data_IF_385428898920
#
_entry.id   IF_385428898920
#
_cell.length_a   1.000
_cell.length_b   1.000
_cell.length_c   1.000
_cell.angle_alpha   90.00
_cell.angle_beta   90.00
_cell.angle_gamma   90.00
#
_symmetry.space_group_name_H-M   'P 1'
#
loop_
_entity.id
_entity.type
_entity.pdbx_description
1 polymer ?
#
# COMPACT_ATOMS: atom_id res chain seq x y z
N UNK A 1 6.81 8.27 -14.04
CA UNK A 1 7.76 8.71 -13.21
C UNK A 1 6.89 8.66 -11.99
N UNK A 2 7.62 7.94 -10.71
CA UNK A 2 7.23 8.02 -9.52
C UNK A 2 8.24 9.42 -8.80
N UNK A 3 6.88 10.56 -8.51
CA UNK A 3 7.69 11.52 -7.67
C UNK A 3 7.36 12.21 -6.35
N UNK A 4 6.52 10.95 -5.70
CA UNK A 4 5.83 11.06 -4.48
C UNK A 4 6.53 10.19 -3.51
N UNK A 5 6.80 10.75 -2.24
CA UNK A 5 6.82 9.45 -1.53
C UNK A 5 5.99 9.39 -0.41
N UNK A 6 5.50 8.46 -0.08
CA UNK A 6 4.30 7.68 0.30
C UNK A 6 4.74 8.57 2.35
N UNK A 7 3.32 9.01 2.80
CA UNK A 7 3.38 10.28 3.97
C UNK A 7 2.18 9.43 4.64
N UNK A 8 1.87 9.86 5.74
CA UNK A 8 0.50 9.32 6.44
C UNK A 8 -0.39 10.06 6.00
N UNK A 9 -0.17 11.72 5.45
CA UNK A 9 -1.66 12.35 4.86
C UNK A 9 -1.71 12.22 3.28
N UNK A 10 -0.45 11.52 2.62
CA UNK A 10 -0.63 11.70 0.98
C UNK A 10 -1.03 10.25 0.34
N UNK A 11 -1.46 8.95 0.91
CA UNK A 11 -1.74 7.79 0.60
C UNK A 11 -2.71 7.86 -0.57
N UNK A 12 -3.80 8.29 -0.47
CA UNK A 12 -4.73 8.56 -1.78
C UNK A 12 -3.74 9.45 -3.10
N UNK A 13 -3.07 10.44 -2.82
CA UNK A 13 -2.10 10.77 -4.40
C UNK A 13 -0.79 9.71 -4.59
N UNK A 14 -0.10 9.07 -3.56
CA UNK A 14 0.80 8.25 -3.80
C UNK A 14 0.40 7.22 -4.86
N UNK A 15 -0.75 6.33 -3.62
CA UNK A 15 -1.33 5.49 -4.63
C UNK A 15 -2.00 5.38 -5.95
N UNK A 16 -2.43 6.65 -6.66
CA UNK A 16 -2.96 6.80 -7.13
C UNK A 16 -1.49 6.66 -9.09
N UNK A 17 -0.40 7.52 -8.17
CA UNK A 17 0.46 7.55 -9.17
C UNK A 17 1.30 6.55 -9.33
N UNK A 18 1.62 5.48 -8.26
CA UNK A 18 2.32 4.11 -8.04
C UNK A 18 1.11 3.08 -8.65
N UNK A 19 0.15 3.19 -8.77
CA UNK A 19 -0.63 1.89 -9.51
C UNK A 19 -0.93 2.31 -10.62
N UNK A 20 -0.77 3.61 -11.63
CA UNK A 20 -0.54 4.34 -12.60
C UNK A 20 0.53 3.90 -13.40
N UNK A 21 1.78 3.86 -12.95
CA UNK A 21 3.07 3.41 -13.18
C UNK A 21 3.29 1.91 -13.45
N UNK A 22 2.84 1.32 -12.32
CA UNK A 22 2.68 -0.38 -12.47
C UNK A 22 1.79 -1.06 -13.40
N UNK A 23 0.59 -0.20 -13.45
CA UNK A 23 -0.26 -0.32 -14.62
C UNK A 23 0.04 -0.20 -16.09
N UNK A 24 0.57 0.97 -15.76
CA UNK A 24 1.53 1.02 -16.99
C UNK A 24 2.10 0.20 -17.59
N UNK A 25 2.99 -0.50 -17.29
CA UNK A 25 4.23 -2.06 -17.37
C UNK A 25 2.88 -3.31 -16.97
N UNK A 26 1.86 -3.21 -16.87
CA UNK A 26 1.19 -4.30 -16.32
C UNK A 26 1.46 -5.43 -15.42
N UNK A 27 2.27 -5.07 -14.64
CA UNK A 27 2.97 -5.85 -13.46
C UNK A 27 2.29 -5.65 -12.16
N UNK A 28 0.86 -4.84 -12.52
CA UNK A 28 -0.37 -4.72 -10.64
C UNK A 28 -0.51 -6.42 -10.71
N UNK A 29 -0.45 -7.36 -11.51
CA UNK A 29 -0.86 -8.56 -11.30
C UNK A 29 -0.02 -9.42 -9.46
N UNK A 30 1.55 -8.38 -9.70
CA UNK A 30 2.24 -8.61 -8.61
C UNK A 30 1.60 -8.43 -7.40
N UNK A 31 0.65 -7.22 -7.32
CA UNK A 31 0.28 -6.49 -5.98
C UNK A 31 -1.29 -6.90 -5.75
N UNK A 32 -2.04 -7.12 -6.68
CA UNK A 32 -3.59 -7.65 -6.14
C UNK A 32 -3.49 -9.16 -6.04
N UNK A 33 -2.63 -10.05 -6.54
CA UNK A 33 -2.54 -11.44 -6.48
C UNK A 33 -3.27 -12.20 -7.60
N UNK A 34 -2.83 -11.20 -8.63
CA UNK A 34 -3.46 -12.14 -9.89
C UNK A 34 -2.49 -12.69 -10.86
N UNK A 35 -1.17 -12.51 -10.59
CA UNK A 35 -0.31 -12.57 -10.61
C UNK A 35 0.59 -13.80 -9.74
N UNK A 36 -0.13 -15.16 -9.74
CA UNK A 36 0.72 -15.99 -8.60
C UNK A 36 1.88 -16.42 -8.66
N UNK A 37 2.17 -16.88 -7.41
CA UNK A 37 3.62 -17.28 -7.36
C UNK A 37 3.77 -18.83 -8.03
N UNK A 38 4.92 -19.19 -9.22
CA UNK A 38 4.57 -20.43 -9.93
C UNK A 38 5.38 -21.52 -9.00
N UNK A 39 5.26 -22.61 -8.81
CA UNK A 39 5.40 -23.94 -8.24
C UNK A 39 7.39 -23.78 -8.33
N UNK A 40 7.76 -23.39 -6.68
CA UNK A 40 8.87 -23.86 -6.98
C UNK A 40 9.96 -24.84 -7.48
N UNK A 41 9.38 -25.82 -7.45
CA UNK A 41 10.36 -27.26 -7.53
C UNK A 41 9.63 -27.58 -8.59
N UNK A 42 10.16 -27.96 -9.93
CA UNK A 42 9.94 -29.22 -10.93
C UNK A 42 8.98 -30.01 -10.40
N UNK A 43 8.12 -30.86 -10.63
CA UNK A 43 7.11 -31.57 -10.68
C UNK A 43 7.42 -32.68 -11.97
N UNK A 44 7.84 -33.96 -11.08
CA UNK A 44 8.12 -35.32 -12.44
C UNK A 44 7.01 -36.22 -11.87
N UNK A 45 6.29 -36.59 -13.35
CA UNK A 45 5.40 -37.21 -13.55
C UNK A 45 5.89 -39.23 -12.57
N UNK A 46 7.11 -39.33 -12.39
CA UNK A 46 7.88 -40.81 -12.29
C UNK A 46 8.54 -40.42 -11.34
N UNK A 47 9.13 -39.33 -10.52
CA UNK A 47 9.46 -39.08 -9.65
C UNK A 47 9.08 -38.06 -8.56
N UNK A 48 8.06 -37.80 -8.81
CA UNK A 48 7.37 -36.39 -7.71
C UNK A 48 7.77 -35.54 -7.83
N UNK A 49 8.21 -34.47 -6.66
CA UNK A 49 8.57 -33.06 -6.83
C UNK A 49 10.34 -33.13 -6.37
N UNK A 50 10.94 -32.76 -7.17
CA UNK A 50 12.29 -32.93 -7.43
C UNK A 50 13.32 -31.46 -6.62
N UNK A 51 14.38 -31.53 -6.16
CA UNK A 51 15.07 -30.19 -6.14
C UNK A 51 15.36 -29.47 -6.98
N UNK A 52 14.61 -29.18 -8.03
CA UNK A 52 15.34 -28.03 -9.26
C UNK A 52 14.61 -27.48 -9.14
N UNK A 53 15.33 -25.66 -9.53
CA UNK A 53 14.12 -24.76 -9.18
C UNK A 53 13.59 -24.52 -10.51
N UNK A 54 11.93 -23.98 -10.51
CA UNK A 54 11.22 -23.69 -12.12
C UNK A 54 12.13 -22.62 -12.34
N UNK A 55 12.14 -22.30 -13.94
CA UNK A 55 12.72 -21.10 -14.61
C UNK A 55 11.83 -20.19 -14.24
N UNK A 56 10.26 -20.42 -14.11
CA UNK A 56 9.30 -19.47 -14.08
C UNK A 56 9.07 -18.94 -12.52
N UNK A 57 9.59 -20.20 -11.81
CA UNK A 57 9.99 -19.22 -9.98
C UNK A 57 10.77 -18.28 -10.20
N UNK A 58 11.86 -18.94 -10.61
CA UNK A 58 13.38 -17.86 -10.73
C UNK A 58 12.63 -16.39 -11.56
N UNK A 59 11.90 -16.19 -12.62
CA UNK A 59 11.79 -14.71 -13.20
C UNK A 59 10.81 -14.04 -12.50
N UNK A 60 9.57 -14.72 -11.64
CA UNK A 60 8.56 -14.55 -11.34
C UNK A 60 9.54 -13.55 -9.95
N UNK A 61 10.10 -14.29 -9.48
CA UNK A 61 11.16 -14.44 -7.83
C UNK A 61 11.73 -12.70 -8.12
N UNK A 62 12.57 -12.71 -9.45
CA UNK A 62 13.45 -11.77 -9.87
C UNK A 62 12.36 -9.92 -10.17
N UNK A 63 11.19 -10.56 -10.48
CA UNK A 63 10.22 -9.26 -10.79
C UNK A 63 9.49 -9.06 -9.59
N UNK A 64 9.09 -9.80 -9.10
CA UNK A 64 8.58 -9.48 -7.11
C UNK A 64 9.51 -8.90 -6.36
N UNK A 65 10.45 -8.94 -6.69
CA UNK A 65 11.89 -8.42 -5.63
C UNK A 65 12.16 -6.99 -5.99
N UNK A 66 12.61 -6.91 -7.40
CA UNK A 66 12.50 -5.25 -8.34
C UNK A 66 11.34 -5.06 -7.99
N UNK A 67 9.88 -5.11 -7.93
CA UNK A 67 9.02 -4.50 -7.86
C UNK A 67 8.91 -4.00 -6.06
N UNK A 68 9.03 -4.78 -5.48
CA UNK A 68 9.43 -5.08 -3.95
C UNK A 68 10.03 -3.41 -3.51
N UNK A 69 11.48 -3.52 -4.23
CA UNK A 69 12.52 -1.88 -4.65
C UNK A 69 12.21 -1.23 -4.81
N UNK A 70 11.33 -1.21 -5.79
CA UNK A 70 10.81 0.04 -5.85
C UNK A 70 9.45 0.58 -5.21
N UNK A 71 8.67 -0.26 -4.82
CA UNK A 71 7.82 0.16 -3.49
C UNK A 71 8.61 0.64 -2.66
N UNK A 72 9.25 0.20 -2.14
CA UNK A 72 10.33 0.59 -0.89
C UNK A 72 10.99 2.16 -1.23
N UNK A 73 12.30 2.42 -2.56
CA UNK A 73 11.92 3.38 -3.03
C UNK A 73 11.07 4.55 -2.56
N UNK A 74 9.75 4.16 -2.79
CA UNK A 74 9.10 5.43 -2.60
C UNK A 74 8.39 5.97 -1.47
N UNK A 75 8.89 4.98 -0.41
CA UNK A 75 8.47 5.33 1.28
C UNK A 75 9.29 6.41 1.98
N UNK A 76 8.57 7.22 2.48
CA UNK A 76 9.58 7.51 3.98
C UNK A 76 9.77 6.66 4.90
N UNK A 77 10.79 7.02 5.21
CA UNK A 77 11.27 6.67 6.56
C UNK A 77 10.34 5.65 7.36
N UNK A 78 9.00 6.75 7.97
CA UNK A 78 8.13 5.72 8.74
C UNK A 78 7.23 5.42 8.08
N UNK A 79 6.80 5.29 6.42
CA UNK A 79 6.28 4.15 6.31
C UNK A 79 7.03 2.96 6.01
N UNK A 80 8.04 3.00 5.57
CA UNK A 80 8.98 2.37 5.44
C UNK A 80 8.72 0.77 6.70
N UNK A 81 8.64 1.37 7.64
CA UNK A 81 8.29 0.96 8.96
C UNK A 81 6.95 -0.54 9.02
N UNK A 82 5.80 -0.15 7.99
CA UNK A 82 4.74 -1.26 8.33
C UNK A 82 5.03 -2.15 7.21
N UNK A 83 6.17 -2.13 6.75
CA UNK A 83 7.01 -3.16 5.75
C UNK A 83 7.87 -3.53 5.99
N UNK A 84 8.13 -3.92 6.94
CA UNK A 84 9.67 -4.31 7.44
C UNK A 84 8.94 -5.92 7.69
N UNK A 85 10.15 -7.01 7.20
CA UNK A 85 9.83 -8.52 7.80
C UNK A 85 8.60 -8.61 6.29
N UNK A 86 8.25 -7.81 4.93
CA UNK A 86 7.32 -8.44 4.45
C UNK A 86 8.33 -9.21 3.33
N UNK A 87 7.54 -10.37 2.97
CA UNK A 87 8.89 -11.13 1.75
C UNK A 87 8.38 -10.81 0.34
N UNK A 88 7.18 -10.73 0.07
CA UNK A 88 6.95 -10.36 -1.40
C UNK A 88 6.78 -8.88 -1.11
N UNK A 89 6.47 -8.13 -2.92
CA UNK A 89 5.53 -6.78 -2.71
C UNK A 89 4.10 -7.03 -2.13
N UNK A 90 3.24 -8.11 -2.98
CA UNK A 90 1.73 -8.62 -2.74
C UNK A 90 1.34 -8.30 -0.83
N UNK A 91 2.40 -8.62 0.10
CA UNK A 91 2.54 -8.87 1.57
C UNK A 91 2.78 -6.93 1.67
N UNK A 92 3.75 -6.57 1.37
CA UNK A 92 3.90 -5.16 1.15
C UNK A 92 2.95 -4.03 1.63
N UNK A 93 2.16 -3.97 0.25
CA UNK A 93 1.21 -3.48 -0.55
C UNK A 93 -0.29 -3.31 0.28
N UNK A 94 -0.62 -5.28 0.64
CA UNK A 94 -1.78 -4.93 1.85
C UNK A 94 -1.54 -4.18 2.85
N UNK A 95 -0.22 -4.86 3.15
CA UNK A 95 0.39 -3.92 5.16
C UNK A 95 -0.27 -2.12 4.62
N UNK A 96 0.58 -1.72 3.61
CA UNK A 96 0.14 -0.43 3.48
C UNK A 96 -0.97 -0.08 3.28
N UNK A 97 -1.88 -0.51 1.97
CA UNK A 97 -3.21 -0.39 1.81
C UNK A 97 -4.16 -0.10 3.31
N UNK A 98 -4.19 -1.67 4.31
CA UNK A 98 -4.61 -2.17 5.17
C UNK A 98 -4.37 -0.33 6.59
N UNK A 99 -3.10 -0.26 6.55
CA UNK A 99 -2.80 0.61 7.54
C UNK A 99 -3.51 1.86 7.21
N UNK A 100 -3.28 2.65 5.80
CA UNK A 100 -3.98 4.07 5.68
C UNK A 100 -5.30 3.92 5.53
N UNK A 101 -5.73 2.86 4.82
CA UNK A 101 -7.23 2.35 5.00
C UNK A 101 -7.88 2.54 6.18
N UNK A 102 -7.24 1.78 7.78
CA UNK A 102 -7.56 2.24 8.71
C UNK A 102 -7.59 3.47 9.47
N UNK A 103 -6.33 4.30 9.05
CA UNK A 103 -5.84 5.28 9.82
C UNK A 103 -7.45 6.35 8.86
N UNK A 104 -7.62 6.56 7.30
CA UNK A 104 -8.53 6.98 7.29
C UNK A 104 -9.62 6.70 7.35
N UNK A 105 -10.32 5.77 7.73
CA UNK A 105 -11.75 5.03 8.31
C UNK A 105 -11.51 6.03 9.81
N UNK A 106 -10.64 5.61 10.73
CA UNK A 106 -10.50 6.30 12.01
C UNK A 106 -10.44 8.07 11.56
N UNK A 107 -10.15 8.54 11.44
CA UNK A 107 -10.12 10.26 11.25
C UNK A 107 -11.29 10.39 11.05
N UNK A 108 -12.47 10.09 9.94
CA UNK A 108 -13.43 10.33 9.32
C UNK A 108 -14.63 9.96 10.67
N UNK A 109 -14.27 9.07 11.11
CA UNK A 109 -15.44 8.70 12.82
C UNK A 109 -14.40 9.12 13.67
N UNK A 110 -13.52 10.26 14.07
CA UNK A 110 -13.07 10.57 14.60
C UNK A 110 -13.30 12.05 14.52
N UNK A 111 -14.00 12.82 13.48
CA UNK A 111 -14.55 13.97 12.63
C UNK A 111 -15.96 13.88 12.77
N UNK A 112 -16.32 12.37 13.04
CA UNK A 112 -17.89 12.62 13.16
C UNK A 112 -18.49 12.44 14.30
N UNK A 113 -17.99 12.49 15.73
CA UNK A 113 -18.05 11.82 16.89
C UNK A 113 -17.40 13.45 17.38
N UNK A 114 -16.46 14.33 16.88
CA UNK A 114 -16.21 15.89 17.10
C UNK A 114 -17.81 16.59 16.82
N UNK A 115 -17.98 16.11 15.41
CA UNK A 115 -19.42 16.71 15.45
C UNK A 115 -20.69 16.12 15.92
N UNK A 116 -20.24 15.05 16.30
CA UNK A 116 -21.72 14.82 17.10
C UNK A 116 -21.68 15.34 18.53
N UNK A 117 -20.43 15.46 19.17
CA UNK A 117 -20.14 16.40 20.02
C UNK A 117 -20.63 17.73 20.29
N UNK A 118 -20.27 18.13 19.20
CA UNK A 118 -20.42 19.63 18.80
C UNK A 118 -21.56 20.09 18.63
N UNK A 119 -22.71 18.93 18.28
CA UNK A 119 -23.92 19.13 17.68
C UNK A 119 -24.46 18.98 18.99
N UNK A 120 -24.04 18.21 20.27
CA UNK A 120 -24.57 18.20 21.54
C UNK A 120 -24.11 19.12 22.60
N UNK A 121 -23.02 20.05 21.85
CA UNK A 121 -22.21 21.20 23.04
C UNK A 121 -22.27 22.30 22.43
N UNK A 122 -23.35 23.10 22.54
CA UNK A 122 -23.25 24.54 22.28
C UNK A 122 -22.25 25.61 21.72
N UNK A 123 -21.02 24.98 21.33
CA UNK A 123 -20.28 25.90 20.83
C UNK A 123 -20.03 26.29 19.66
N UNK A 124 -20.51 27.59 18.97
CA UNK A 124 -20.60 28.08 17.60
C UNK A 124 -19.71 27.29 17.02
N UNK A 125 -20.12 27.13 15.44
CA UNK A 125 -20.08 27.08 14.16
C UNK A 125 -18.74 27.78 13.83
N UNK A 126 -18.57 28.99 14.15
CA UNK A 126 -17.73 29.98 13.84
C UNK A 126 -16.65 29.76 14.03
N UNK A 127 -16.11 29.02 15.55
CA UNK A 127 -15.06 28.50 15.55
C UNK A 127 -14.49 27.74 14.82
N UNK A 128 -15.16 26.78 14.42
CA UNK A 128 -14.72 25.75 13.26
C UNK A 128 -14.79 26.02 12.16
N UNK A 129 -15.29 27.39 11.41
CA UNK A 129 -15.09 28.07 10.41
C UNK A 129 -13.61 28.70 10.08
N UNK A 130 -13.23 29.40 11.35
CA UNK A 130 -11.76 29.91 11.92
C UNK A 130 -10.72 28.82 11.67
N UNK A 131 -10.96 27.91 11.95
CA UNK A 131 -9.88 26.67 12.19
C UNK A 131 -9.88 26.14 10.88
N UNK A 132 -10.86 26.10 9.98
CA UNK A 132 -10.74 25.13 8.43
C UNK A 132 -10.12 26.75 7.36
N UNK A 133 -10.35 28.02 7.56
CA UNK A 133 -9.50 28.60 6.91
C UNK A 133 -8.22 28.81 7.15
N UNK A 134 -7.90 28.72 8.65
CA UNK A 134 -6.33 28.56 8.91
C UNK A 134 -5.78 27.67 8.68
N UNK A 135 -6.03 26.09 8.18
CA UNK A 135 -5.63 25.00 7.51
C UNK A 135 -5.61 25.15 6.10
N UNK A 136 -5.28 26.36 5.46
CA UNK A 136 -5.66 26.75 3.90
C UNK A 136 -4.80 27.55 3.85
N UNK A 137 -3.77 27.52 4.40
CA UNK A 137 -2.28 28.37 3.99
C UNK A 137 -1.22 27.70 3.97
#
# INVERSE_FOLDING_TARGET
>A
MLTIKLKDDNFAKWSFQFMSVIKGYKLFGHFDGTNDCPPKFVIHTDLGVTKEVTQAFINWESTDMALLSLLLATLSDEAMEYVLGCKTVVDAWNNLVDRFTSVFKSKVNHLKTELHIIQKGTYSIDKFLLRLTNTRD
#
